data_IF_046009744073
#
_entry.id   IF_046009744073
#
_cell.length_a   1.000
_cell.length_b   1.000
_cell.length_c   1.000
_cell.angle_alpha   90.00
_cell.angle_beta   90.00
_cell.angle_gamma   90.00
#
_symmetry.space_group_name_H-M   'P 1'
#
loop_
_entity.id
_entity.type
_entity.pdbx_description
1 polymer ?
#
# COMPACT_ATOMS: atom_id res chain seq x y z
N UNK A 1 16.23 9.46 18.99
CA UNK A 1 15.25 8.98 18.01
C UNK A 1 15.79 7.16 18.78
N UNK A 2 14.85 6.44 18.93
CA UNK A 2 15.34 5.61 19.50
C UNK A 2 16.22 4.27 18.16
N UNK A 3 17.24 4.20 18.62
CA UNK A 3 18.00 3.25 17.78
C UNK A 3 17.78 1.57 17.66
N UNK A 4 16.96 1.16 18.89
CA UNK A 4 16.28 -0.22 19.01
C UNK A 4 14.94 -0.40 18.00
N UNK A 5 13.81 0.34 17.90
CA UNK A 5 13.34 0.64 16.96
C UNK A 5 12.45 -0.76 16.29
N UNK A 6 13.39 -1.20 15.58
CA UNK A 6 12.98 -2.16 14.69
C UNK A 6 13.00 -4.05 15.47
N UNK A 7 13.77 -3.82 16.98
CA UNK A 7 13.55 -4.79 17.80
C UNK A 7 11.96 -4.69 18.22
N UNK A 8 11.69 -6.61 17.92
CA UNK A 8 10.49 -7.34 18.25
C UNK A 8 10.92 -7.85 19.97
N UNK A 9 10.09 -7.36 20.51
CA UNK A 9 10.18 -7.95 22.57
C UNK A 9 9.47 -9.72 22.15
N UNK A 10 8.76 -10.15 21.44
CA UNK A 10 8.11 -11.26 21.76
C UNK A 10 8.58 -12.17 20.27
N UNK A 11 9.46 -12.10 19.85
CA UNK A 11 9.83 -12.73 18.52
C UNK A 11 9.59 -14.05 18.57
N UNK A 12 9.46 -14.67 19.98
CA UNK A 12 9.10 -16.26 20.18
C UNK A 12 8.44 -16.59 19.98
N UNK A 13 6.92 -15.75 19.90
CA UNK A 13 5.60 -15.86 19.72
C UNK A 13 5.40 -15.86 18.17
N UNK A 14 6.31 -15.72 17.45
CA UNK A 14 5.82 -14.71 16.17
C UNK A 14 6.35 -15.95 15.13
N UNK A 15 5.61 -16.31 14.09
CA UNK A 15 5.40 -17.34 13.16
C UNK A 15 6.44 -17.38 12.00
N UNK A 16 7.86 -17.79 11.76
CA UNK A 16 8.50 -17.59 10.49
C UNK A 16 7.94 -18.46 9.35
N UNK A 17 8.25 -17.75 8.37
CA UNK A 17 8.57 -16.49 8.08
C UNK A 17 7.22 -15.47 7.83
N UNK A 18 7.87 -14.29 8.28
CA UNK A 18 6.34 -13.23 8.60
C UNK A 18 7.32 -11.76 8.31
N UNK A 19 5.95 -11.11 8.23
CA UNK A 19 6.15 -9.66 7.15
C UNK A 19 6.30 -9.16 8.63
N UNK A 20 6.84 -8.07 9.27
CA UNK A 20 6.97 -7.09 10.29
C UNK A 20 6.60 -6.04 9.37
N UNK A 21 5.73 -5.16 10.37
CA UNK A 21 5.20 -3.67 9.93
C UNK A 21 5.22 -2.87 11.10
N UNK A 22 5.66 -1.14 10.84
CA UNK A 22 6.41 -0.62 11.97
C UNK A 22 5.23 0.91 12.00
N UNK A 23 3.89 0.57 12.39
CA UNK A 23 2.76 1.56 11.86
C UNK A 23 3.48 2.99 11.69
N UNK A 24 4.13 3.57 13.11
CA UNK A 24 4.31 4.79 12.98
C UNK A 24 5.36 5.35 12.11
N UNK A 25 6.13 4.49 11.76
CA UNK A 25 7.25 4.31 10.62
C UNK A 25 6.35 4.63 8.89
N UNK A 26 5.63 4.07 8.88
CA UNK A 26 4.65 4.06 7.60
C UNK A 26 3.89 5.39 7.62
N UNK A 27 3.46 5.60 8.43
CA UNK A 27 2.72 7.05 8.46
C UNK A 27 3.77 8.07 8.40
N UNK A 28 4.89 8.06 8.73
CA UNK A 28 5.97 8.89 9.29
C UNK A 28 6.80 8.88 7.65
N UNK A 29 6.39 7.83 6.71
CA UNK A 29 7.26 8.24 5.13
C UNK A 29 6.15 8.53 4.34
N UNK A 30 4.87 8.00 4.85
CA UNK A 30 3.69 8.24 3.83
C UNK A 30 3.26 10.61 4.09
N UNK A 31 3.65 10.86 5.23
CA UNK A 31 3.96 12.16 5.42
C UNK A 31 5.07 12.96 4.64
N UNK A 32 6.17 12.21 4.73
CA UNK A 32 7.59 13.00 4.53
C UNK A 32 7.01 12.78 2.66
N UNK A 33 6.42 11.40 1.68
CA UNK A 33 6.72 11.35 0.44
C UNK A 33 5.45 12.75 0.10
N UNK A 34 4.31 13.56 0.90
CA UNK A 34 3.44 13.85 0.65
C UNK A 34 4.26 15.12 0.68
N UNK A 35 4.97 15.47 1.58
CA UNK A 35 5.84 17.06 1.75
C UNK A 35 6.94 16.55 0.61
N UNK A 36 7.37 15.88 -0.08
CA UNK A 36 8.28 16.07 -1.13
C UNK A 36 7.84 16.71 -2.38
N UNK A 37 6.46 15.10 -2.42
CA UNK A 37 5.82 15.86 -3.49
C UNK A 37 5.13 17.33 -3.91
N UNK A 38 4.89 17.89 -2.66
CA UNK A 38 4.14 19.04 -2.59
C UNK A 38 2.63 18.66 -2.73
N UNK A 39 2.12 17.70 -2.10
CA UNK A 39 0.77 17.08 -2.11
C UNK A 39 0.74 16.06 -2.99
N UNK A 40 -1.18 15.72 -2.65
CA UNK A 40 -1.35 14.25 -2.92
C UNK A 40 -1.10 14.38 -3.92
N UNK A 41 -1.85 15.28 -4.57
CA UNK A 41 -2.72 15.21 -6.44
C UNK A 41 -2.05 14.36 -7.28
N UNK A 42 -0.22 14.30 -7.12
CA UNK A 42 0.53 13.71 -8.20
C UNK A 42 1.10 12.45 -7.83
N UNK A 43 0.58 12.12 -7.03
CA UNK A 43 1.00 10.48 -6.04
C UNK A 43 0.01 9.71 -6.42
N UNK A 44 0.60 8.14 -7.35
CA UNK A 44 0.37 7.46 -7.41
C UNK A 44 0.81 5.64 -6.85
N UNK A 45 0.63 5.92 -5.76
CA UNK A 45 1.88 4.67 -4.94
C UNK A 45 1.43 3.03 -5.47
N UNK A 46 2.40 2.62 -5.79
CA UNK A 46 1.82 0.94 -5.82
C UNK A 46 1.66 0.16 -4.90
N UNK A 47 1.14 -0.52 -4.56
CA UNK A 47 0.77 -1.55 -3.88
C UNK A 47 1.14 -3.13 -3.89
N UNK A 48 1.90 -3.06 -5.06
CA UNK A 48 2.53 -4.62 -5.11
C UNK A 48 3.24 -4.79 -4.22
N UNK A 49 4.17 -3.96 -3.45
CA UNK A 49 5.49 -4.46 -3.03
C UNK A 49 4.98 -4.52 -1.29
N UNK A 50 3.41 -4.20 -0.74
CA UNK A 50 3.10 -4.41 0.49
C UNK A 50 1.92 -4.93 0.45
N UNK A 51 0.84 -5.44 -0.16
CA UNK A 51 -0.47 -5.87 -0.70
C UNK A 51 -0.80 -5.84 0.25
N UNK A 52 -1.02 -4.86 1.23
CA UNK A 52 -1.77 -4.71 2.62
C UNK A 52 -2.88 -3.51 2.68
N UNK A 53 -3.88 -4.12 3.10
CA UNK A 53 -5.23 -2.87 3.08
C UNK A 53 -5.34 -2.24 4.21
N UNK A 54 -4.83 -2.44 5.67
CA UNK A 54 -4.56 -1.15 6.16
C UNK A 54 -3.63 -0.40 6.10
N UNK A 55 -2.59 -0.42 5.37
CA UNK A 55 -1.39 0.49 4.60
C UNK A 55 -2.26 1.33 3.53
N UNK A 56 -2.82 0.56 2.54
CA UNK A 56 -3.68 1.28 1.61
C UNK A 56 -4.81 2.56 2.25
N UNK A 57 -5.92 1.75 3.29
CA UNK A 57 -6.10 2.99 4.40
C UNK A 57 -5.66 3.72 4.72
N UNK A 58 -4.29 3.86 5.63
CA UNK A 58 -3.30 4.70 5.93
C UNK A 58 -3.24 6.02 4.70
N UNK A 59 -3.22 5.33 3.65
CA UNK A 59 -2.70 6.14 2.68
C UNK A 59 -3.63 7.15 2.05
N UNK A 60 -5.08 6.63 2.37
CA UNK A 60 -6.24 7.16 1.87
C UNK A 60 -6.75 8.16 2.95
N UNK A 61 -6.39 7.94 4.14
CA UNK A 61 -6.23 8.79 4.93
C UNK A 61 -6.07 9.93 4.95
N UNK A 62 -4.43 10.04 4.62
CA UNK A 62 -3.13 11.56 4.18
C UNK A 62 -4.33 11.62 3.10
N UNK A 63 -4.97 11.55 2.02
CA UNK A 63 -5.49 12.46 1.23
C UNK A 63 -4.96 11.59 -0.10
N UNK A 64 -4.00 10.63 -0.40
CA UNK A 64 -3.74 9.91 -1.61
C UNK A 64 -5.13 9.03 -2.11
N UNK A 65 -5.70 9.17 -3.24
CA UNK A 65 -6.44 8.97 -3.91
C UNK A 65 -6.27 7.96 -5.20
N UNK A 66 -5.04 7.85 -5.65
CA UNK A 66 -4.58 7.31 -7.19
C UNK A 66 -3.82 6.11 -6.67
N UNK A 67 -3.72 5.09 -6.97
CA UNK A 67 -2.87 3.82 -6.94
C UNK A 67 -2.91 3.23 -8.08
N UNK A 68 -1.70 2.26 -7.96
CA UNK A 68 -1.46 1.24 -9.46
C UNK A 68 -1.13 0.35 -8.58
N UNK A 69 -1.66 -1.02 -9.67
CA UNK A 69 -1.12 -2.57 -9.14
C UNK A 69 -0.47 -3.29 -10.25
N UNK A 70 -0.19 -4.51 -9.83
CA UNK A 70 0.22 -5.37 -10.93
C UNK A 70 -0.36 -6.52 -11.40
N UNK A 71 -1.49 -6.99 -10.56
CA UNK A 71 -2.71 -7.92 -10.75
C UNK A 71 -3.95 -7.84 -10.41
N UNK A 72 -4.74 -8.55 -10.90
CA UNK A 72 -6.32 -8.39 -10.36
C UNK A 72 -6.61 -8.83 -9.33
N UNK A 73 -5.36 -9.56 -8.24
CA UNK A 73 -6.23 -9.79 -6.74
C UNK A 73 -5.44 -8.19 -6.10
N UNK A 74 -4.42 -7.63 -6.93
CA UNK A 74 -4.45 -5.97 -6.04
C UNK A 74 -5.09 -5.37 -6.48
N UNK A 75 -5.77 -5.30 -7.55
CA UNK A 75 -6.93 -4.59 -8.07
C UNK A 75 -8.03 -4.48 -7.02
N UNK A 76 -8.54 -5.63 -6.53
CA UNK A 76 -9.74 -5.92 -6.09
C UNK A 76 -9.36 -5.81 -4.67
N UNK A 77 -8.55 -5.67 -4.05
CA UNK A 77 -7.79 -5.57 -2.92
C UNK A 77 -8.12 -3.81 -2.78
N UNK A 78 -7.85 -2.58 -3.76
CA UNK A 78 -7.91 -1.49 -3.82
C UNK A 78 -9.85 -1.02 -3.77
N UNK A 79 -10.13 -2.35 -4.52
CA UNK A 79 -11.38 -1.89 -4.61
C UNK A 79 -12.26 -2.00 -3.37
N UNK A 80 -11.59 -3.15 -2.71
CA UNK A 80 -12.34 -3.41 -1.22
C UNK A 80 -12.13 -2.32 -0.55
N UNK A 81 -11.11 -1.69 -0.31
CA UNK A 81 -10.37 -0.41 0.36
C UNK A 81 -11.42 0.68 -0.27
N UNK A 82 -12.54 0.77 -1.17
CA UNK A 82 -12.83 1.71 -1.92
C UNK A 82 -12.27 2.71 -2.92
N UNK A 83 -10.74 2.44 -2.74
CA UNK A 83 -9.89 3.39 -4.09
C UNK A 83 -10.88 3.67 -5.44
N UNK A 84 -11.06 5.04 -5.77
CA UNK A 84 -11.27 5.57 -6.85
C UNK A 84 -10.46 5.46 -7.92
N UNK A 85 -9.50 5.52 -8.09
CA UNK A 85 -8.28 5.65 -9.10
C UNK A 85 -7.35 4.75 -9.13
N UNK A 86 -7.49 3.58 -9.78
CA UNK A 86 -6.77 2.54 -9.91
C UNK A 86 -6.10 2.26 -11.50
N UNK A 87 -4.62 2.74 -11.54
CA UNK A 87 -4.03 2.00 -13.18
C UNK A 87 -3.88 0.43 -12.88
N UNK A 88 -4.05 -0.10 -14.11
CA UNK A 88 -3.54 -1.95 -13.66
C UNK A 88 -2.19 -2.00 -15.01
N UNK A 89 -1.01 -1.51 -14.21
CA UNK A 89 -0.07 -1.70 -14.59
C UNK A 89 0.15 -3.04 -15.74
N UNK A 90 -0.23 -3.63 -15.78
CA UNK A 90 0.11 -5.00 -16.52
C UNK A 90 -0.78 -4.89 -17.71
N UNK A 91 -0.63 -5.81 -18.68
CA UNK A 91 -1.47 -5.71 -19.76
C UNK A 91 -2.00 -7.32 -19.78
N UNK A 92 -3.92 -6.95 -19.80
CA UNK A 92 -4.52 -7.79 -19.54
C UNK A 92 -5.11 -8.36 -21.29
N UNK A 93 -5.39 -9.80 -21.31
CA UNK A 93 -6.09 -10.39 -22.14
C UNK A 93 -6.96 -11.20 -21.90
N UNK A 94 -7.71 -11.37 -22.75
CA UNK A 94 -9.03 -12.74 -22.61
C UNK A 94 -9.75 -12.32 -21.53
N UNK A 95 -9.84 -13.04 -20.32
CA UNK A 95 -11.10 -12.98 -19.51
C UNK A 95 -10.81 -12.32 -18.43
N UNK A 96 -9.12 -11.54 -18.08
CA UNK A 96 -8.84 -10.87 -17.45
C UNK A 96 -8.94 -9.53 -17.32
N UNK A 97 -9.31 -8.83 -19.16
CA UNK A 97 -9.96 -7.45 -19.17
C UNK A 97 -11.30 -7.48 -18.45
N UNK A 98 -12.06 -8.77 -19.07
CA UNK A 98 -13.48 -8.43 -18.16
C UNK A 98 -14.05 -9.24 -16.59
N UNK A 99 -12.68 -9.46 -16.18
CA UNK A 99 -13.15 -9.13 -14.44
C UNK A 99 -12.19 -8.29 -13.90
N UNK A 100 -11.30 -7.08 -14.93
CA UNK A 100 -11.00 -5.87 -14.26
C UNK A 100 -11.89 -4.67 -14.33
N UNK A 101 -12.47 -4.51 -15.26
CA UNK A 101 -13.97 -4.00 -15.76
C UNK A 101 -14.82 -4.06 -14.55
#
# INVERSE_FOLDING_TARGET
MDKDWYRINNVENILSPSLVVFPERIEANIKLMIQIAGGTDILRPHIKTHKIAEIINMQLDHGITKFKCATLSEAELLAKCNAKDVLLAMQMTGIGVYKFI
#
